data_IF_001789864022
#
_entry.id   IF_001789864022
#
_cell.length_a   1.000
_cell.length_b   1.000
_cell.length_c   1.000
_cell.angle_alpha   90.00
_cell.angle_beta   90.00
_cell.angle_gamma   90.00
#
_symmetry.space_group_name_H-M   'P 1'
#
loop_
_entity.id
_entity.type
_entity.pdbx_description
1 polymer ?
#
# COMPACT_ATOMS: atom_id res chain seq x y z
N UNK A 1 39.59 40.95 -61.98
CA UNK A 1 39.27 39.56 -61.76
C UNK A 1 38.74 39.11 -59.71
N UNK A 2 37.80 38.15 -59.68
CA UNK A 2 36.90 38.70 -58.79
C UNK A 2 37.78 38.02 -57.56
N UNK A 3 36.89 38.29 -55.78
CA UNK A 3 37.27 38.04 -55.07
C UNK A 3 36.98 36.08 -54.57
N UNK A 4 38.07 35.82 -53.54
CA UNK A 4 38.04 34.72 -52.69
C UNK A 4 38.56 34.90 -51.18
N UNK A 5 37.40 34.80 -50.28
CA UNK A 5 37.96 34.90 -48.68
C UNK A 5 36.64 34.91 -48.03
N UNK A 6 35.73 33.21 -47.67
CA UNK A 6 35.70 33.05 -46.44
C UNK A 6 34.47 31.86 -46.71
N UNK A 7 35.26 30.66 -46.54
CA UNK A 7 34.22 29.37 -45.79
C UNK A 7 35.36 28.62 -44.81
N UNK A 8 35.49 29.33 -43.99
CA UNK A 8 36.21 28.16 -42.77
C UNK A 8 35.89 28.07 -41.30
N UNK A 9 34.25 28.58 -41.53
CA UNK A 9 33.88 28.73 -39.99
C UNK A 9 32.59 27.65 -39.65
N UNK A 10 32.23 26.22 -40.01
CA UNK A 10 30.75 26.25 -40.02
C UNK A 10 31.28 24.35 -39.48
N UNK A 11 32.45 23.80 -39.40
CA UNK A 11 32.52 21.97 -39.36
C UNK A 11 32.88 22.01 -37.43
N UNK A 12 33.04 22.90 -36.54
CA UNK A 12 33.91 22.43 -35.52
C UNK A 12 32.15 22.04 -34.58
N UNK A 13 31.66 22.82 -34.40
CA UNK A 13 30.09 22.90 -33.41
C UNK A 13 29.55 21.81 -33.58
N UNK A 14 29.34 20.94 -34.52
CA UNK A 14 28.27 20.50 -35.15
C UNK A 14 28.94 18.70 -34.84
N UNK A 15 29.85 18.58 -34.17
CA UNK A 15 30.75 17.30 -33.85
C UNK A 15 30.69 17.50 -32.66
N UNK A 16 31.22 18.08 -32.07
CA UNK A 16 30.95 18.80 -30.20
C UNK A 16 29.45 18.10 -29.76
N UNK A 17 28.61 19.04 -30.02
CA UNK A 17 26.84 18.84 -30.23
C UNK A 17 26.78 17.14 -30.52
N UNK A 18 27.28 16.31 -31.24
CA UNK A 18 27.12 15.01 -31.24
C UNK A 18 27.63 14.04 -30.65
N UNK A 19 28.85 14.39 -30.13
CA UNK A 19 30.00 13.55 -29.11
C UNK A 19 29.19 14.01 -27.71
N UNK A 20 29.02 15.44 -27.59
CA UNK A 20 27.88 15.27 -25.86
C UNK A 20 27.06 14.81 -25.83
N UNK A 21 25.91 14.73 -26.50
CA UNK A 21 24.64 14.01 -26.97
C UNK A 21 24.92 12.50 -26.67
N UNK A 22 25.71 11.85 -27.24
CA UNK A 22 26.19 10.65 -26.97
C UNK A 22 26.71 10.51 -25.74
N UNK A 23 27.80 10.98 -24.99
CA UNK A 23 28.64 11.07 -23.49
C UNK A 23 27.13 11.01 -22.96
N UNK A 24 26.22 11.86 -22.79
CA UNK A 24 25.24 12.43 -21.83
C UNK A 24 24.18 10.99 -21.98
N UNK A 25 23.66 10.63 -23.04
CA UNK A 25 23.17 9.58 -23.20
C UNK A 25 23.58 8.09 -22.89
N UNK A 26 25.11 8.04 -22.94
CA UNK A 26 25.68 6.78 -22.33
C UNK A 26 25.85 7.00 -20.72
N UNK A 27 25.86 7.79 -20.33
CA UNK A 27 25.77 8.28 -18.88
C UNK A 27 24.45 7.88 -18.03
N UNK A 28 23.52 8.44 -18.32
CA UNK A 28 22.37 7.79 -18.05
C UNK A 28 21.82 7.23 -18.45
N UNK A 29 21.95 6.24 -19.69
CA UNK A 29 21.72 4.64 -19.38
C UNK A 29 22.66 3.77 -18.43
N UNK A 30 23.55 3.85 -18.26
CA UNK A 30 24.83 3.46 -17.77
C UNK A 30 24.01 3.72 -15.81
N UNK A 31 23.60 4.98 -15.49
CA UNK A 31 22.99 5.29 -14.41
C UNK A 31 22.01 4.12 -14.14
N UNK A 32 20.83 4.63 -15.17
CA UNK A 32 19.75 3.39 -15.05
C UNK A 32 20.03 2.26 -14.72
N UNK A 33 20.89 1.64 -15.78
CA UNK A 33 21.52 0.02 -15.31
C UNK A 33 22.20 -0.15 -13.81
N UNK A 34 22.84 0.68 -13.47
CA UNK A 34 22.97 0.88 -12.04
C UNK A 34 22.13 0.73 -10.57
N UNK A 35 20.87 1.93 -10.93
CA UNK A 35 19.87 1.69 -10.10
C UNK A 35 18.65 0.32 -10.30
N UNK A 36 19.00 0.17 -11.98
CA UNK A 36 18.07 -1.19 -12.14
C UNK A 36 18.72 -2.70 -11.24
N UNK A 37 20.05 -2.45 -11.19
CA UNK A 37 20.96 -3.47 -10.42
C UNK A 37 20.89 -3.78 -9.18
N UNK A 38 20.39 -2.68 -8.49
CA UNK A 38 20.35 -2.07 -6.92
C UNK A 38 18.98 -2.82 -6.93
N UNK A 39 18.15 -2.23 -7.22
CA UNK A 39 16.19 -3.29 -6.89
C UNK A 39 16.21 -4.33 -7.12
N UNK A 40 17.44 -5.20 -8.49
CA UNK A 40 16.77 -6.70 -8.40
C UNK A 40 18.11 -6.89 -7.27
N UNK A 41 19.05 -6.61 -7.04
CA UNK A 41 19.75 -7.67 -5.62
C UNK A 41 18.78 -7.25 -4.58
N UNK A 42 17.78 -5.90 -4.06
CA UNK A 42 16.88 -5.53 -2.99
C UNK A 42 15.73 -6.95 -3.26
N UNK A 43 15.61 -6.86 -4.42
CA UNK A 43 13.94 -7.73 -4.52
C UNK A 43 14.74 -9.75 -4.35
N UNK A 44 15.98 -9.16 -5.02
CA UNK A 44 16.51 -10.82 -4.35
C UNK A 44 16.19 -11.24 -2.66
N UNK A 45 16.86 -9.95 -2.06
CA UNK A 45 17.51 -10.42 -0.57
C UNK A 45 15.98 -10.23 -0.03
N UNK A 46 14.59 -9.65 -0.26
CA UNK A 46 13.81 -9.51 0.15
C UNK A 46 12.81 -11.08 -0.37
N UNK A 47 12.96 -11.80 -1.28
CA UNK A 47 12.59 -12.77 -1.62
C UNK A 47 13.66 -13.82 -0.92
N UNK A 48 14.71 -13.69 -0.72
CA UNK A 48 15.43 -14.85 -0.13
C UNK A 48 15.09 -15.00 1.41
N UNK A 49 14.73 -14.07 1.89
CA UNK A 49 14.37 -13.67 3.93
C UNK A 49 13.25 -14.77 3.97
N UNK A 50 12.02 -14.24 2.61
CA UNK A 50 10.92 -14.89 2.61
C UNK A 50 10.53 -16.49 2.87
N UNK A 51 11.70 -16.83 1.66
CA UNK A 51 12.17 -18.54 1.64
C UNK A 51 13.21 -19.16 2.68
N UNK A 52 14.01 -18.42 3.74
CA UNK A 52 14.65 -18.92 4.44
C UNK A 52 13.80 -19.19 6.22
N UNK A 53 13.33 -18.00 6.23
CA UNK A 53 12.78 -18.10 7.75
C UNK A 53 11.35 -17.56 8.14
N UNK A 54 10.40 -17.39 8.98
CA UNK A 54 9.43 -16.72 9.52
C UNK A 54 10.02 -15.71 10.13
N UNK A 55 10.77 -15.92 11.05
CA UNK A 55 11.87 -14.54 11.35
C UNK A 55 12.64 -13.56 10.59
N UNK A 56 12.82 -13.74 9.09
CA UNK A 56 13.69 -13.04 8.02
C UNK A 56 12.61 -12.19 7.89
N UNK A 57 11.57 -13.03 7.41
CA UNK A 57 10.36 -12.21 6.47
C UNK A 57 9.42 -11.57 7.93
N UNK A 58 9.44 -11.68 8.83
CA UNK A 58 8.90 -10.86 10.33
C UNK A 58 9.60 -9.33 9.93
N UNK A 59 10.71 -9.55 10.29
CA UNK A 59 11.87 -8.49 10.31
C UNK A 59 12.38 -7.49 9.63
N UNK A 60 11.34 -7.44 8.40
CA UNK A 60 11.33 -6.44 7.43
C UNK A 60 11.99 -5.64 7.23
N UNK A 61 13.44 -5.95 7.20
CA UNK A 61 14.54 -4.67 6.93
C UNK A 61 14.42 -3.45 6.14
N UNK A 62 14.77 -2.37 6.53
CA UNK A 62 15.11 -1.33 5.72
C UNK A 62 16.25 -1.22 4.90
N UNK A 63 15.49 -1.27 3.67
CA UNK A 63 16.96 -1.33 2.53
C UNK A 63 16.70 0.22 2.40
N UNK A 64 18.12 0.62 2.39
CA UNK A 64 18.96 1.81 1.82
C UNK A 64 20.11 1.75 0.70
N UNK A 65 19.83 2.34 -0.79
CA UNK A 65 21.03 2.56 -1.49
C UNK A 65 21.79 3.57 -1.22
N UNK A 66 22.98 3.12 -1.47
CA UNK A 66 24.58 4.03 -1.69
C UNK A 66 24.67 4.99 -2.82
N UNK A 67 23.68 4.82 -3.51
CA UNK A 67 23.89 5.56 -4.83
C UNK A 67 22.89 6.95 -4.13
N UNK A 68 23.90 8.07 -4.52
CA UNK A 68 23.87 9.20 -4.04
C UNK A 68 23.93 10.32 -5.31
N UNK A 69 23.63 11.11 -6.01
CA UNK A 69 23.14 12.21 -6.54
C UNK A 69 22.25 13.76 -6.55
N UNK A 70 23.09 14.57 -5.88
CA UNK A 70 22.16 15.66 -5.81
C UNK A 70 21.34 15.81 -7.47
N UNK A 71 20.59 16.44 -7.31
CA UNK A 71 19.04 16.59 -8.75
C UNK A 71 19.36 18.02 -8.25
N UNK A 72 19.32 19.10 -9.44
CA UNK A 72 18.83 19.69 -10.21
C UNK A 72 16.97 19.78 -10.45
N UNK A 73 16.54 21.04 -10.07
CA UNK A 73 14.54 21.07 -10.38
C UNK A 73 14.50 20.45 -11.45
N UNK A 74 15.17 20.98 -12.11
CA UNK A 74 14.67 20.33 -13.60
C UNK A 74 14.50 18.92 -14.06
N UNK A 75 15.44 18.71 -13.51
CA UNK A 75 16.27 17.03 -14.03
C UNK A 75 15.34 16.15 -13.00
N UNK A 76 14.68 16.38 -11.85
CA UNK A 76 13.47 15.54 -11.26
C UNK A 76 12.13 14.91 -11.98
N UNK A 77 12.00 15.45 -12.89
CA UNK A 77 10.69 14.87 -13.59
C UNK A 77 11.56 13.44 -14.18
N UNK A 78 12.38 13.52 -15.31
CA UNK A 78 13.24 12.52 -15.77
C UNK A 78 13.94 11.76 -14.92
N UNK A 79 14.51 11.61 -13.54
CA UNK A 79 15.01 11.23 -12.67
C UNK A 79 14.00 10.36 -12.30
N UNK A 80 12.30 10.27 -11.36
CA UNK A 80 11.63 9.90 -11.29
C UNK A 80 11.33 8.96 -12.20
N UNK A 81 11.05 9.65 -13.39
CA UNK A 81 10.51 8.23 -14.49
C UNK A 81 11.38 7.14 -15.01
N UNK A 82 13.11 7.60 -15.03
CA UNK A 82 14.55 6.50 -14.99
C UNK A 82 14.21 5.57 -13.77
N UNK A 83 13.60 6.10 -12.25
CA UNK A 83 13.86 5.30 -11.38
C UNK A 83 12.94 3.99 -11.25
N UNK A 84 11.62 4.47 -11.91
CA UNK A 84 10.32 3.70 -12.18
C UNK A 84 10.68 3.27 -13.67
N UNK A 85 11.27 3.03 -14.38
CA UNK A 85 12.09 2.48 -15.48
C UNK A 85 12.91 1.36 -14.66
N UNK A 86 13.63 1.91 -14.12
CA UNK A 86 14.72 0.63 -13.69
C UNK A 86 14.14 -0.38 -12.68
N UNK A 87 13.19 0.17 -11.67
CA UNK A 87 12.51 -0.44 -11.29
C UNK A 87 11.63 -2.13 -11.72
N UNK A 88 10.68 -1.38 -13.21
CA UNK A 88 9.87 -2.02 -13.45
C UNK A 88 11.00 -3.05 -14.41
N UNK A 89 11.73 -2.65 -14.55
CA UNK A 89 13.08 -3.50 -15.78
C UNK A 89 13.43 -4.38 -14.84
N UNK A 90 13.74 -4.52 -13.18
CA UNK A 90 14.70 -5.13 -12.18
C UNK A 90 13.26 -6.29 -11.99
N UNK A 91 11.71 -5.94 -11.61
CA UNK A 91 10.93 -6.71 -11.64
C UNK A 91 10.97 -7.46 -12.98
N UNK A 92 11.03 -7.50 -14.11
CA UNK A 92 10.48 -7.97 -15.26
C UNK A 92 11.76 -9.34 -15.09
N UNK A 93 13.08 -8.88 -14.58
CA UNK A 93 14.33 -9.71 -14.61
C UNK A 93 14.33 -10.44 -13.16
N UNK A 94 13.74 -10.11 -12.42
CA UNK A 94 13.60 -11.18 -11.12
C UNK A 94 13.07 -12.21 -11.36
N UNK A 95 13.29 -13.66 -11.01
CA UNK A 95 13.10 -14.84 -10.85
C UNK A 95 12.00 -15.19 -9.64
N UNK A 96 10.97 -15.50 -10.67
CA UNK A 96 9.41 -15.62 -9.95
C UNK A 96 8.52 -15.95 -10.81
N UNK A 97 7.59 -16.47 -10.13
CA UNK A 97 6.43 -16.68 -10.94
C UNK A 97 5.75 -15.42 -11.43
N UNK A 98 5.36 -15.08 -12.13
CA UNK A 98 4.98 -14.42 -12.65
C UNK A 98 3.45 -13.98 -13.22
N UNK A 99 2.77 -12.73 -12.79
CA UNK A 99 1.50 -12.51 -13.07
C UNK A 99 0.91 -13.28 -14.53
N UNK A 100 0.06 -13.46 -14.95
CA UNK A 100 -1.09 -14.02 -15.91
C UNK A 100 -1.29 -12.43 -16.72
N UNK A 101 -1.40 -12.27 -17.97
CA UNK A 101 -2.26 -11.24 -18.81
C UNK A 101 -3.41 -11.21 -18.52
N UNK A 102 -4.19 -10.81 -17.93
CA UNK A 102 -5.52 -10.61 -18.09
C UNK A 102 -6.43 -10.86 -19.16
N UNK A 103 -7.01 -11.56 -19.28
CA UNK A 103 -8.09 -12.29 -20.26
C UNK A 103 -9.72 -11.82 -19.80
N UNK A 104 -10.89 -12.15 -20.23
CA UNK A 104 -12.23 -11.35 -20.13
C UNK A 104 -12.02 -12.48 -18.77
N UNK A 105 -12.81 -12.18 -17.96
CA UNK A 105 -13.17 -12.66 -16.59
C UNK A 105 -13.73 -13.71 -16.74
N UNK A 106 -14.96 -14.00 -17.67
CA UNK A 106 -15.71 -15.01 -17.93
C UNK A 106 -15.23 -16.18 -18.63
N UNK A 107 -14.00 -15.98 -18.85
CA UNK A 107 -13.30 -17.30 -19.41
C UNK A 107 -12.87 -17.69 -18.21
N UNK A 108 -12.43 -17.62 -16.86
CA UNK A 108 -11.95 -17.92 -15.55
C UNK A 108 -10.26 -18.52 -15.99
N UNK A 109 -9.82 -17.42 -17.09
CA UNK A 109 -8.53 -18.10 -16.68
C UNK A 109 -8.00 -17.61 -15.40
N UNK A 110 -6.65 -18.54 -15.01
CA UNK A 110 -6.21 -18.48 -13.79
C UNK A 110 -4.44 -19.36 -13.73
N UNK A 111 -3.87 -19.22 -12.89
CA UNK A 111 -2.38 -19.92 -12.38
C UNK A 111 -2.58 -19.80 -11.18
N UNK A 112 -1.59 -20.32 -10.83
CA UNK A 112 -0.62 -20.16 -9.23
C UNK A 112 0.41 -19.79 -8.95
N UNK A 113 0.71 -19.49 -7.81
CA UNK A 113 1.75 -19.56 -7.15
C UNK A 113 1.67 -20.22 -5.93
N UNK A 114 2.99 -20.43 -5.86
CA UNK A 114 3.80 -21.44 -4.58
C UNK A 114 4.10 -20.47 -3.76
N UNK A 115 3.83 -20.10 -2.62
CA UNK A 115 4.30 -19.60 -1.33
C UNK A 115 4.89 -20.19 -0.47
N UNK A 116 6.27 -19.55 0.24
CA UNK A 116 7.52 -19.57 0.33
C UNK A 116 6.37 -21.28 1.99
N UNK A 117 7.39 -21.84 1.30
CA UNK A 117 7.14 -23.40 2.73
C UNK A 117 7.00 -22.67 4.60
N UNK A 118 8.49 -22.18 4.31
CA UNK A 118 8.84 -21.31 5.64
C UNK A 118 7.67 -20.22 6.54
N UNK A 119 6.28 -20.19 5.46
CA UNK A 119 5.68 -19.34 5.81
C UNK A 119 4.80 -20.26 5.98
N UNK A 120 4.04 -20.82 5.20
CA UNK A 120 2.84 -21.98 5.33
C UNK A 120 3.20 -23.42 4.23
N UNK A 121 3.21 -24.36 5.04
CA UNK A 121 4.01 -25.76 4.39
C UNK A 121 2.95 -26.08 3.27
N UNK A 122 3.78 -26.56 1.80
CA UNK A 122 3.04 -26.81 0.64
C UNK A 122 2.34 -26.01 -0.09
N UNK A 123 2.00 -24.78 0.07
CA UNK A 123 0.95 -23.71 0.20
C UNK A 123 0.60 -23.18 -1.52
N UNK A 124 0.16 -23.60 -2.22
CA UNK A 124 0.35 -23.26 -3.46
C UNK A 124 -1.79 -22.35 -3.42
N UNK A 125 -1.41 -21.26 -4.18
CA UNK A 125 -2.30 -20.13 -4.03
C UNK A 125 -2.52 -20.20 -5.62
N UNK A 126 -3.31 -20.94 -5.92
CA UNK A 126 -4.45 -20.87 -7.55
C UNK A 126 -4.94 -19.25 -7.26
N UNK A 127 -5.38 -18.55 -8.25
CA UNK A 127 -6.02 -17.51 -8.95
C UNK A 127 -6.65 -17.52 -9.82
N UNK A 128 -7.56 -16.59 -9.98
CA UNK A 128 -8.26 -16.20 -11.69
C UNK A 128 -7.42 -14.55 -11.73
N UNK A 129 -7.09 -14.53 -12.83
CA UNK A 129 -6.64 -12.98 -13.14
C UNK A 129 -7.32 -12.74 -14.46
N UNK A 130 -8.61 -11.55 -14.64
CA UNK A 130 -9.03 -11.13 -15.88
C UNK A 130 -9.69 -9.73 -15.89
N UNK A 131 -10.37 -9.38 -16.56
CA UNK A 131 -10.61 -8.05 -17.12
C UNK A 131 -12.44 -8.10 -17.64
N UNK A 132 -13.15 -6.79 -16.94
CA UNK A 132 -14.51 -6.77 -17.04
C UNK A 132 -14.27 -5.80 -17.44
N UNK A 133 -15.47 -5.96 -18.60
CA UNK A 133 -15.42 -4.37 -19.82
C UNK A 133 -14.09 -3.89 -20.68
N UNK A 134 -14.17 -2.87 -20.84
CA UNK A 134 -13.20 -2.53 -22.22
C UNK A 134 -12.75 -0.93 -21.13
N UNK A 135 -11.45 -0.67 -21.22
CA UNK A 135 -11.44 1.06 -21.50
C UNK A 135 -10.19 1.12 -22.33
N UNK A 136 -10.02 2.31 -22.00
CA UNK A 136 -8.72 2.98 -23.38
C UNK A 136 -7.61 3.41 -22.37
N UNK A 137 -7.39 3.23 -21.30
CA UNK A 137 -6.45 3.05 -20.41
C UNK A 137 -6.52 2.34 -19.40
N UNK A 138 -5.84 3.38 -18.00
CA UNK A 138 -5.51 2.13 -16.73
C UNK A 138 -6.85 2.00 -15.93
N UNK A 139 -6.95 0.60 -15.83
CA UNK A 139 -8.11 -0.06 -14.71
C UNK A 139 -7.91 -0.22 -13.55
N UNK A 140 -9.30 0.31 -12.69
CA UNK A 140 -9.25 -0.03 -10.97
C UNK A 140 -9.10 -1.79 -11.28
N UNK A 141 -8.24 -2.31 -9.84
CA UNK A 141 -8.15 -3.55 -9.94
C UNK A 141 -8.38 -3.85 -8.12
N UNK A 142 -9.63 -4.98 -8.49
CA UNK A 142 -10.89 -5.16 -7.21
C UNK A 142 -9.53 -6.93 -6.91
N UNK A 143 -8.98 -6.95 -5.63
CA UNK A 143 -9.01 -8.27 -5.20
C UNK A 143 -10.14 -8.74 -4.12
N UNK A 144 -10.72 -9.78 -4.97
CA UNK A 144 -11.85 -9.77 -3.97
C UNK A 144 -11.40 -11.51 -3.28
N UNK A 145 -11.84 -11.91 -2.31
CA UNK A 145 -11.48 -12.97 -1.21
C UNK A 145 -12.76 -13.26 -0.84
N UNK A 146 -12.91 -14.73 -0.71
CA UNK A 146 -13.55 -15.55 -0.36
C UNK A 146 -13.73 -15.71 0.58
N UNK A 147 -14.80 -16.76 0.86
CA UNK A 147 -15.05 -16.72 3.02
C UNK A 147 -14.73 -18.30 3.20
N UNK A 148 -15.35 -18.94 4.07
CA UNK A 148 -14.68 -20.38 4.78
C UNK A 148 -15.26 -21.21 4.20
N UNK A 149 -15.15 -22.36 3.88
CA UNK A 149 -15.85 -23.74 3.46
C UNK A 149 -14.92 -24.42 2.33
N UNK A 150 -15.27 -25.31 1.43
CA UNK A 150 -14.75 -25.89 0.50
C UNK A 150 -14.29 -25.27 -0.33
N UNK A 151 -12.26 -24.98 -0.29
CA UNK A 151 -11.79 -24.01 -0.87
C UNK A 151 -12.35 -24.00 -2.05
N UNK A 152 -12.59 -24.99 -3.09
CA UNK A 152 -12.67 -25.20 -4.72
C UNK A 152 -14.14 -24.35 -4.78
N UNK A 153 -15.10 -24.78 -4.04
CA UNK A 153 -16.39 -23.82 -4.33
C UNK A 153 -16.28 -22.79 -4.12
N UNK A 154 -15.88 -22.18 -2.58
CA UNK A 154 -15.81 -20.78 -2.30
C UNK A 154 -14.76 -19.85 -3.52
N UNK A 155 -13.52 -21.09 -4.13
CA UNK A 155 -12.74 -20.23 -5.24
C UNK A 155 -13.79 -19.94 -6.67
N UNK A 156 -14.69 -20.84 -6.82
CA UNK A 156 -15.69 -21.31 -8.16
C UNK A 156 -16.72 -20.10 -8.25
N UNK A 157 -17.45 -19.86 -6.59
CA UNK A 157 -18.38 -19.11 -6.21
C UNK A 157 -17.42 -17.55 -6.69
N UNK A 158 -16.27 -16.96 -6.18
CA UNK A 158 -15.83 -15.77 -6.05
C UNK A 158 -15.58 -15.35 -7.70
N UNK A 159 -15.41 -16.34 -8.64
CA UNK A 159 -15.02 -16.13 -9.87
C UNK A 159 -16.74 -15.77 -10.73
N UNK A 160 -17.65 -16.42 -10.15
CA UNK A 160 -19.30 -16.07 -10.57
C UNK A 160 -19.44 -15.07 -9.58
N UNK A 161 -20.07 -13.99 -8.60
CA UNK A 161 -19.56 -13.28 -7.81
C UNK A 161 -18.71 -11.89 -8.97
N UNK A 162 -17.42 -12.11 -9.11
CA UNK A 162 -16.62 -11.62 -9.35
C UNK A 162 -17.32 -10.84 -10.64
N UNK A 163 -17.86 -11.59 -11.64
CA UNK A 163 -18.57 -11.31 -13.35
C UNK A 163 -20.13 -10.89 -13.12
N UNK A 164 -20.68 -11.04 -11.42
CA UNK A 164 -21.77 -10.17 -11.99
C UNK A 164 -21.61 -8.78 -10.98
N UNK A 165 -20.83 -8.83 -9.82
CA UNK A 165 -20.74 -7.16 -9.36
C UNK A 165 -20.80 -5.89 -10.40
N UNK A 166 -21.22 -4.82 -9.98
CA UNK A 166 -21.28 -3.69 -11.10
C UNK A 166 -20.11 -2.49 -11.30
N UNK A 167 -19.12 -3.05 -11.52
CA UNK A 167 -17.57 -2.46 -10.95
C UNK A 167 -17.07 -2.17 -12.82
N UNK A 168 -17.44 -2.68 -13.53
CA UNK A 168 -16.88 -2.69 -15.01
C UNK A 168 -16.60 -0.72 -15.63
N UNK A 169 -15.58 -0.93 -16.02
CA UNK A 169 -14.45 -1.69 -16.42
C UNK A 169 -13.73 -1.55 -15.48
N UNK A 170 -12.99 -2.80 -15.42
CA UNK A 170 -12.20 -3.59 -13.64
C UNK A 170 -11.48 -4.69 -13.88
N UNK A 171 -10.54 -4.83 -13.37
CA UNK A 171 -9.52 -6.11 -13.23
C UNK A 171 -9.49 -6.83 -12.05
N UNK A 172 -10.07 -8.01 -12.05
CA UNK A 172 -9.77 -8.76 -10.94
C UNK A 172 -8.96 -9.52 -10.86
N UNK A 173 -8.10 -9.55 -9.59
CA UNK A 173 -7.81 -11.02 -8.76
C UNK A 173 -8.31 -11.57 -7.70
N UNK A 174 -8.71 -13.03 -8.13
CA UNK A 174 -9.93 -14.10 -6.85
C UNK A 174 -8.87 -14.79 -6.87
N UNK A 175 -8.55 -14.81 -5.49
CA UNK A 175 -7.44 -16.16 -5.15
C UNK A 175 -8.35 -17.04 -4.90
N UNK A 176 -7.66 -18.57 -4.39
CA UNK A 176 -7.82 -19.30 -3.66
C UNK A 176 -7.10 -19.37 -2.41
N UNK A 177 -7.75 -19.88 -1.15
CA UNK A 177 -6.98 -19.84 -0.17
C UNK A 177 -5.87 -21.03 -0.40
N UNK A 178 -4.66 -21.21 0.06
CA UNK A 178 -4.06 -22.28 -0.24
C UNK A 178 -4.06 -23.42 0.67
N UNK A 179 -4.05 -23.58 1.98
CA UNK A 179 -4.57 -24.63 2.53
C UNK A 179 -5.59 -24.16 4.00
N UNK A 180 -6.20 -24.86 4.25
CA UNK A 180 -7.76 -25.10 5.19
C UNK A 180 -7.29 -24.99 6.10
N UNK A 181 -8.00 -25.43 7.82
CA UNK A 181 -7.87 -25.29 9.01
C UNK A 181 -6.71 -24.19 9.60
N UNK A 182 -6.35 -24.28 10.27
CA UNK A 182 -5.15 -23.31 11.04
C UNK A 182 -4.57 -22.13 9.98
N UNK A 183 -4.76 -22.46 8.81
CA UNK A 183 -3.94 -21.88 7.29
C UNK A 183 -5.26 -20.81 6.68
N UNK A 184 -6.69 -21.34 7.46
CA UNK A 184 -7.57 -20.44 6.54
C UNK A 184 -7.80 -19.19 6.82
N UNK A 185 -7.14 -17.96 6.95
CA UNK A 185 -6.56 -16.73 7.12
C UNK A 185 -6.19 -15.99 6.48
N UNK A 186 -6.93 -15.37 5.65
CA UNK A 186 -6.25 -13.73 4.61
C UNK A 186 -5.25 -13.38 5.12
N UNK A 187 -4.96 -13.17 6.42
CA UNK A 187 -3.88 -12.18 6.52
C UNK A 187 -2.70 -12.85 7.22
N UNK A 188 -2.69 -14.25 7.37
CA UNK A 188 -1.55 -14.71 7.58
C UNK A 188 -0.04 -14.11 6.83
N UNK A 189 1.22 -14.47 6.58
CA UNK A 189 2.41 -13.88 6.47
C UNK A 189 2.58 -14.59 5.02
N UNK A 190 2.27 -15.68 5.08
CA UNK A 190 2.48 -16.86 3.60
C UNK A 190 1.53 -15.76 2.23
N UNK A 191 0.23 -15.29 2.77
CA UNK A 191 -1.02 -14.58 1.95
C UNK A 191 -0.78 -13.22 1.95
N UNK A 192 0.27 -12.46 3.04
CA UNK A 192 1.00 -11.01 2.86
C UNK A 192 2.50 -10.73 2.15
N UNK A 193 2.87 -12.02 1.72
CA UNK A 193 4.08 -12.56 0.52
C UNK A 193 3.31 -12.13 -0.30
N UNK A 194 2.23 -12.83 -0.87
CA UNK A 194 1.42 -12.81 -2.09
C UNK A 194 0.81 -11.52 -2.30
N UNK A 195 -0.01 -10.80 -1.24
CA UNK A 195 -0.48 -9.32 -1.21
C UNK A 195 0.79 -8.60 -1.80
N UNK A 196 2.22 -8.20 -1.33
CA UNK A 196 3.15 -7.49 -1.86
C UNK A 196 3.49 -8.17 -3.16
N UNK A 197 3.83 -9.23 -3.50
CA UNK A 197 3.87 -9.41 -5.26
C UNK A 197 2.75 -9.35 -6.10
N UNK A 198 1.57 -9.38 -5.65
CA UNK A 198 0.80 -8.76 -6.07
C UNK A 198 0.75 -7.45 -6.76
N UNK A 199 0.99 -6.50 -5.79
CA UNK A 199 0.52 -5.07 -5.87
C UNK A 199 1.53 -4.45 -6.63
N UNK A 200 3.00 -4.89 -6.26
CA UNK A 200 4.22 -4.99 -7.23
C UNK A 200 4.11 -5.50 -8.51
N UNK A 201 3.85 -6.49 -8.62
CA UNK A 201 3.08 -7.10 -10.28
C UNK A 201 2.52 -6.39 -10.89
N UNK A 202 0.92 -5.78 -10.38
CA UNK A 202 0.50 -5.52 -10.75
C UNK A 202 0.54 -3.54 -11.69
N UNK A 203 1.33 -3.02 -11.06
CA UNK A 203 1.66 -1.68 -10.75
C UNK A 203 2.72 -1.49 -11.78
N UNK A 204 3.99 -2.53 -11.69
CA UNK A 204 4.88 -2.94 -13.07
C UNK A 204 4.04 -2.84 -14.20
N UNK A 205 3.12 -3.93 -13.97
CA UNK A 205 2.28 -4.15 -15.87
C UNK A 205 2.20 -3.26 -16.29
N UNK A 206 1.56 -2.58 -15.60
CA UNK A 206 1.60 -0.90 -16.55
C UNK A 206 -0.53 -0.79 -16.99
N UNK A 207 -1.21 -1.84 -16.72
CA UNK A 207 -2.22 -1.81 -16.98
C UNK A 207 -3.42 -1.35 -15.73
N UNK A 208 -2.81 -1.36 -14.74
CA UNK A 208 -3.65 -0.80 -13.34
C UNK A 208 -3.44 0.75 -12.69
N UNK A 209 -4.49 0.95 -12.84
CA UNK A 209 -4.47 2.68 -11.96
C UNK A 209 -3.92 2.76 -10.40
N UNK A 210 -2.85 3.13 -10.13
CA UNK A 210 -1.82 2.81 -8.88
C UNK A 210 -2.98 3.52 -7.65
N UNK A 211 -3.85 4.37 -8.14
CA UNK A 211 -4.88 5.12 -7.08
C UNK A 211 -6.41 4.71 -7.24
N UNK A 212 -6.26 3.16 -7.79
CA UNK A 212 -7.84 2.51 -7.78
C UNK A 212 -7.63 1.28 -7.66
N UNK A 213 -7.01 1.00 -6.22
CA UNK A 213 -6.54 -0.27 -5.91
C UNK A 213 -8.02 -0.76 -4.81
N UNK A 214 -8.84 -1.54 -4.87
CA UNK A 214 -9.86 -2.10 -3.96
C UNK A 214 -9.95 -3.32 -3.29
N UNK A 215 -9.90 -3.90 -2.33
CA UNK A 215 -10.07 -5.16 -1.47
C UNK A 215 -11.41 -5.18 -0.77
N UNK A 216 -11.97 -6.21 -0.73
CA UNK A 216 -13.32 -6.71 -0.26
C UNK A 216 -13.27 -8.07 -0.47
N UNK A 217 -14.17 -8.86 0.06
CA UNK A 217 -14.67 -10.41 0.53
C UNK A 217 -15.81 -10.67 1.39
N UNK A 218 -16.09 -11.58 1.49
CA UNK A 218 -17.91 -12.26 2.23
C UNK A 218 -17.04 -13.28 3.37
N UNK A 219 -17.85 -12.92 4.72
CA UNK A 219 -17.55 -14.21 5.79
C UNK A 219 -15.67 -14.11 6.13
N UNK A 220 -15.26 -15.10 6.49
CA UNK A 220 -13.73 -14.92 6.34
C UNK A 220 -12.81 -13.95 5.16
N UNK A 221 -13.04 -13.64 4.52
CA UNK A 221 -12.97 -12.73 3.20
C UNK A 221 -13.17 -11.55 3.52
N UNK A 222 -14.38 -11.26 4.34
CA UNK A 222 -15.04 -10.40 5.76
C UNK A 222 -13.79 -10.17 6.40
N UNK A 223 -13.92 -10.55 7.02
CA UNK A 223 -12.77 -10.55 8.29
C UNK A 223 -11.24 -10.33 7.74
N UNK A 224 -10.94 -10.82 6.58
CA UNK A 224 -9.44 -10.76 5.76
C UNK A 224 -9.36 -9.28 5.24
N UNK A 225 -10.51 -8.93 4.46
CA UNK A 225 -10.19 -7.48 4.05
C UNK A 225 -10.54 -6.99 5.21
N UNK A 226 -10.85 -6.24 5.90
CA UNK A 226 -10.88 -5.73 7.51
C UNK A 226 -9.63 -5.16 7.48
N UNK A 227 -8.98 -6.34 7.89
CA UNK A 227 -7.70 -6.43 8.55
C UNK A 227 -6.48 -5.63 7.31
N UNK A 228 -6.97 -6.15 6.16
CA UNK A 228 -5.88 -5.77 5.14
C UNK A 228 -6.05 -4.42 5.13
N UNK A 229 -7.78 -3.89 4.81
CA UNK A 229 -7.61 -2.11 5.06
C UNK A 229 -7.10 -1.72 5.70
N UNK A 230 -7.23 -1.83 7.26
CA UNK A 230 -5.88 -1.32 8.14
C UNK A 230 -4.47 -1.48 8.24
N UNK A 231 -3.97 -2.73 7.20
CA UNK A 231 -2.64 -2.71 7.56
C UNK A 231 -2.05 -2.28 6.11
N UNK A 232 -2.65 -2.06 4.74
CA UNK A 232 -2.11 -1.70 3.60
C UNK A 232 -3.34 -0.53 3.18
N UNK A 233 -3.32 -0.12 4.31
CA UNK A 233 -4.08 1.44 3.78
C UNK A 233 -3.79 2.38 2.78
N UNK A 234 -2.74 2.67 2.29
CA UNK A 234 -2.08 3.67 2.13
C UNK A 234 -1.49 2.95 0.48
N UNK A 235 -2.41 1.74 0.42
CA UNK A 235 -2.22 1.16 -1.51
C UNK A 235 -4.23 1.13 -1.80
N UNK A 236 -4.72 1.34 -1.01
CA UNK A 236 -6.58 0.93 -1.22
C UNK A 236 -7.34 2.29 -1.28
N UNK A 237 -7.72 2.40 -2.21
CA UNK A 237 -8.41 3.85 -3.18
C UNK A 237 -10.20 3.24 -2.01
N UNK A 238 -10.15 2.51 -1.68
CA UNK A 238 -11.51 1.42 -0.75
C UNK A 238 -11.66 0.40 -0.19
N UNK A 239 -11.74 -0.08 0.75
CA UNK A 239 -12.55 -1.34 1.43
C UNK A 239 -13.72 -1.67 1.58
N UNK A 240 -14.05 -3.11 1.60
CA UNK A 240 -15.37 -3.47 1.24
C UNK A 240 -15.69 -4.77 2.00
N UNK A 241 -15.57 -4.79 3.36
CA UNK A 241 -15.75 -6.03 4.23
C UNK A 241 -17.76 -6.65 3.79
N UNK A 242 -17.55 -8.07 3.96
CA UNK A 242 -19.06 -8.41 4.06
C UNK A 242 -19.38 -9.30 4.47
N UNK A 243 -20.02 -9.37 5.67
CA UNK A 243 -20.87 -10.30 6.60
C UNK A 243 -19.15 -10.93 7.47
N UNK A 244 -18.31 -10.36 8.09
CA UNK A 244 -17.04 -10.28 8.73
C UNK A 244 -17.03 -9.61 9.79
N UNK A 245 -15.63 -9.17 9.86
CA UNK A 245 -15.31 -8.16 11.14
C UNK A 245 -14.67 -8.61 12.09
N UNK A 246 -13.63 -7.82 12.10
CA UNK A 246 -12.45 -7.92 13.29
C UNK A 246 -12.82 -7.22 14.47
N UNK A 247 -12.07 -7.66 15.54
CA UNK A 247 -11.69 -6.92 16.95
C UNK A 247 -10.85 -5.80 16.64
N UNK A 248 -11.20 -4.37 16.49
CA UNK A 248 -10.41 -3.56 16.36
C UNK A 248 -9.22 -3.38 16.48
N UNK A 249 -8.29 -3.72 17.78
CA UNK A 249 -7.17 -4.06 17.86
C UNK A 249 -6.36 -4.84 16.86
N UNK A 250 -6.76 -5.50 15.63
CA UNK A 250 -6.60 -6.36 14.59
C UNK A 250 -6.67 -5.10 13.72
N UNK A 251 -7.58 -4.50 13.69
CA UNK A 251 -8.08 -3.29 12.45
C UNK A 251 -8.24 -2.15 12.74
N UNK A 252 -7.27 -1.48 13.49
CA UNK A 252 -7.29 0.14 14.17
C UNK A 252 -7.87 1.20 12.68
N UNK A 253 -8.97 1.67 13.13
CA UNK A 253 -9.65 2.54 11.96
C UNK A 253 -8.82 3.89 11.69
N UNK A 254 -8.08 4.21 12.70
CA UNK A 254 -7.12 5.56 12.11
C UNK A 254 -6.51 5.13 10.92
N UNK A 255 -6.22 4.33 10.93
CA UNK A 255 -5.62 3.70 9.58
C UNK A 255 -6.30 3.76 7.95
N UNK A 256 -7.44 3.40 8.58
CA UNK A 256 -8.44 3.97 7.24
C UNK A 256 -9.17 5.38 7.04
N UNK A 257 -8.68 6.47 7.73
CA UNK A 257 -8.62 8.09 7.19
C UNK A 257 -8.52 8.81 5.84
N UNK A 258 -7.66 7.87 5.14
CA UNK A 258 -7.69 8.08 4.00
C UNK A 258 -8.15 7.46 2.74
N UNK A 259 -8.74 6.83 3.15
CA UNK A 259 -9.89 5.75 1.88
C UNK A 259 -11.24 5.43 1.91
N UNK A 260 -11.85 5.38 1.10
CA UNK A 260 -13.14 4.60 1.55
C UNK A 260 -13.03 3.48 2.06
N UNK A 261 -14.15 3.29 2.98
CA UNK A 261 -14.37 2.16 3.63
C UNK A 261 -15.82 1.40 4.05
N UNK A 262 -16.86 0.72 3.19
CA UNK A 262 -17.99 0.27 3.15
C UNK A 262 -17.56 -1.40 4.04
N UNK A 263 -18.74 -1.45 5.11
CA UNK A 263 -18.67 -2.40 5.46
C UNK A 263 -20.15 -2.93 6.08
N UNK A 264 -20.78 -4.22 5.39
CA UNK A 264 -22.29 -4.38 5.28
C UNK A 264 -22.51 -6.12 5.94
N UNK A 265 -23.29 -6.03 6.86
CA UNK A 265 -23.75 -7.09 7.47
C UNK A 265 -25.32 -7.33 8.36
N UNK A 266 -25.54 -8.63 7.74
CA UNK A 266 -27.03 -8.71 8.13
C UNK A 266 -27.16 -8.45 9.48
N UNK A 267 -28.27 -7.74 10.12
CA UNK A 267 -28.39 -7.65 11.47
C UNK A 267 -28.72 -8.80 12.50
N UNK A 268 -28.85 -9.97 11.58
CA UNK A 268 -29.61 -11.24 12.02
C UNK A 268 -28.01 -12.32 12.17
N UNK A 269 -27.61 -11.71 11.50
CA UNK A 269 -25.81 -12.66 11.42
C UNK A 269 -25.02 -12.69 12.97
N UNK A 270 -25.48 -13.25 13.61
CA UNK A 270 -24.83 -13.34 15.03
C UNK A 270 -23.65 -14.60 15.25
N UNK A 271 -23.43 -15.03 13.92
CA UNK A 271 -22.30 -16.33 14.21
C UNK A 271 -21.01 -15.74 14.19
N UNK A 272 -20.41 -16.12 14.86
CA UNK A 272 -19.22 -15.30 15.10
C UNK A 272 -19.09 -13.43 15.16
N UNK A 273 -19.81 -13.57 16.20
CA UNK A 273 -19.79 -11.98 16.39
C UNK A 273 -19.85 -10.88 15.33
N UNK A 274 -20.36 -11.37 14.37
CA UNK A 274 -20.11 -10.44 12.80
C UNK A 274 -21.27 -9.07 12.92
N UNK A 275 -22.50 -9.40 13.28
CA UNK A 275 -22.98 -8.08 13.49
C UNK A 275 -22.57 -7.21 14.75
N UNK A 276 -22.42 -7.73 15.73
CA UNK A 276 -21.28 -6.90 16.62
C UNK A 276 -20.50 -6.55 16.47
N UNK A 277 -19.25 -6.87 15.80
CA UNK A 277 -17.60 -6.39 15.50
C UNK A 277 -18.14 -5.67 14.10
N UNK A 278 -19.25 -5.19 13.10
CA UNK A 278 -19.71 -4.76 12.39
C UNK A 278 -20.18 -3.09 13.18
N UNK A 279 -20.60 -3.38 13.99
CA UNK A 279 -21.73 -2.45 14.89
C UNK A 279 -20.24 -1.99 15.73
N UNK A 280 -19.55 -2.32 15.88
CA UNK A 280 -18.34 -1.63 16.91
C UNK A 280 -17.49 -1.00 15.61
N UNK A 281 -17.56 -1.70 14.82
CA UNK A 281 -16.42 -0.55 14.14
C UNK A 281 -17.05 0.48 13.20
N UNK A 282 -18.52 0.68 13.05
CA UNK A 282 -19.76 1.62 12.64
C UNK A 282 -19.21 2.50 13.87
N UNK A 283 -19.18 2.29 15.34
CA UNK A 283 -19.12 3.38 16.36
C UNK A 283 -17.79 3.74 15.91
N UNK A 284 -16.51 3.08 15.88
CA UNK A 284 -15.65 3.91 15.91
C UNK A 284 -15.18 4.69 14.74
N UNK A 285 -15.89 4.56 13.61
CA UNK A 285 -15.67 4.71 12.64
C UNK A 285 -16.37 6.25 12.70
N UNK A 286 -17.68 6.25 13.12
CA UNK A 286 -18.69 7.68 13.46
C UNK A 286 -18.06 8.53 14.60
N UNK A 287 -17.17 7.36 15.50
CA UNK A 287 -16.73 8.88 16.77
C UNK A 287 -15.16 8.90 15.80
N UNK A 288 -14.50 8.52 15.30
CA UNK A 288 -13.10 9.11 14.65
C UNK A 288 -13.33 10.28 13.62
N UNK A 289 -14.70 10.23 12.86
CA UNK A 289 -15.21 11.28 11.94
C UNK A 289 -15.50 12.15 12.93
N UNK A 290 -16.54 12.27 13.78
CA UNK A 290 -16.95 13.36 14.73
C UNK A 290 -15.79 14.18 14.98
N UNK A 291 -14.66 13.27 15.67
CA UNK A 291 -13.19 13.74 16.56
C UNK A 291 -12.53 14.42 15.29
N UNK A 292 -12.14 13.86 14.25
CA UNK A 292 -11.39 14.61 13.13
C UNK A 292 -12.38 14.16 11.68
N UNK A 293 -12.99 15.58 11.17
CA UNK A 293 -14.02 15.45 10.31
C UNK A 293 -13.44 15.32 8.76
N UNK A 294 -12.28 16.49 8.86
CA UNK A 294 -11.41 17.38 7.70
C UNK A 294 -10.08 16.78 7.67
N UNK A 295 -9.05 16.39 7.00
CA UNK A 295 -7.68 16.98 6.95
C UNK A 295 -7.13 18.00 6.89
N UNK A 296 -5.97 18.24 6.77
CA UNK A 296 -5.23 19.55 6.69
C UNK A 296 -5.64 20.37 5.30
N UNK A 297 -5.92 19.40 4.93
CA UNK A 297 -6.24 20.06 3.02
C UNK A 297 -7.55 20.00 3.23
N UNK A 298 -7.93 20.18 3.74
CA UNK A 298 -9.91 20.19 3.81
C UNK A 298 -10.80 19.41 3.38
N UNK A 299 -10.08 17.62 3.39
CA UNK A 299 -10.61 16.49 2.72
C UNK A 299 -11.22 16.24 3.93
N UNK A 300 -12.71 15.48 3.37
CA UNK A 300 -13.22 14.17 4.17
C UNK A 300 -12.36 13.38 4.79
N UNK A 301 -11.71 12.89 5.97
CA UNK A 301 -10.98 12.01 6.21
C UNK A 301 -11.91 10.37 6.51
N UNK A 302 -12.36 9.83 7.14
CA UNK A 302 -13.42 8.70 7.33
C UNK A 302 -14.62 8.68 6.18
N UNK A 303 -14.37 8.66 5.05
CA UNK A 303 -15.62 8.43 4.19
C UNK A 303 -15.95 6.92 4.46
N UNK A 304 -16.81 6.77 4.91
CA UNK A 304 -17.66 5.40 5.31
C UNK A 304 -18.80 4.87 5.23
N UNK A 305 -19.37 4.17 4.44
CA UNK A 305 -20.79 3.35 4.88
C UNK A 305 -20.37 1.93 5.66
N UNK A 306 -20.84 1.73 7.52
CA UNK A 306 -20.91 0.55 7.53
C UNK A 306 -22.34 0.41 8.03
N UNK A 307 -22.96 -0.33 8.01
CA UNK A 307 -24.30 -1.16 8.23
C UNK A 307 -24.41 -2.23 8.31
N UNK A 308 -25.38 -2.46 9.64
CA UNK A 308 -26.21 -3.82 10.05
C UNK A 308 -27.81 -3.81 8.85
N UNK A 309 -27.68 -4.91 8.12
CA UNK A 309 -29.01 -5.05 7.02
C UNK A 309 -29.75 -5.74 8.00
N UNK A 310 -31.23 -4.83 8.33
CA UNK A 310 -32.12 -5.70 8.47
C UNK A 310 -32.94 -6.83 8.08
N UNK A 311 -33.06 -7.98 8.60
CA UNK A 311 -33.78 -8.93 8.08
C UNK A 311 -33.11 -10.15 7.22
N UNK A 312 -31.64 -9.75 7.29
CA UNK A 312 -30.73 -10.35 6.63
C UNK A 312 -29.96 -10.95 7.76
N UNK A 313 -29.48 -12.38 7.49
CA UNK A 313 -28.70 -13.12 8.16
C UNK A 313 -27.03 -13.16 7.10
N UNK A 314 -26.56 -14.35 7.63
CA UNK A 314 -25.21 -14.45 7.08
C UNK A 314 -24.81 -13.66 5.31
N UNK A 315 -26.03 -14.27 4.69
CA UNK A 315 -26.12 -13.84 3.39
C UNK A 315 -27.07 -12.59 3.09
N UNK A 316 -26.18 -11.34 2.59
CA UNK A 316 -26.78 -9.76 2.46
C UNK A 316 -26.52 -10.18 1.05
N UNK A 317 -27.19 -9.08 0.16
CA UNK A 317 -26.97 -8.10 -1.19
C UNK A 317 -25.52 -7.61 -1.32
N UNK A 318 -24.65 -8.92 -1.79
CA UNK A 318 -23.71 -8.42 -2.15
C UNK A 318 -23.13 -7.35 -3.17
N UNK A 319 -23.99 -7.43 -3.84
CA UNK A 319 -24.10 -6.21 -5.68
C UNK A 319 -24.48 -4.55 -5.08
N UNK A 320 -24.12 -4.40 -3.63
CA UNK A 320 -24.12 -2.98 -2.83
C UNK A 320 -22.82 -2.89 -2.55
N UNK A 321 -21.63 -3.50 -3.02
CA UNK A 321 -20.06 -3.05 -2.47
C UNK A 321 -19.22 -2.58 -3.37
N UNK A 322 -19.04 -3.03 -4.46
CA UNK A 322 -18.28 -2.92 -5.48
C UNK A 322 -19.01 -1.20 -6.24
N UNK A 323 -20.49 -1.05 -6.64
CA UNK A 323 -20.26 0.36 -7.23
C UNK A 323 -20.16 1.27 -6.15
N UNK A 324 -20.10 0.87 -4.77
CA UNK A 324 -19.91 2.10 -3.72
C UNK A 324 -18.32 2.54 -3.80
N UNK A 325 -17.51 0.98 -3.47
CA UNK A 325 -15.84 1.37 -3.76
C UNK A 325 -15.57 1.96 -4.53
N UNK A 326 -15.81 1.79 -5.96
CA UNK A 326 -14.92 2.34 -7.03
C UNK A 326 -15.84 4.11 -7.58
N UNK A 327 -16.10 4.20 -6.87
CA UNK A 327 -16.32 5.65 -6.73
C UNK A 327 -15.46 6.58 -5.97
N UNK A 328 -14.16 5.96 -5.15
CA UNK A 328 -13.28 6.30 -4.37
C UNK A 328 -11.60 6.11 -5.55
N UNK A 329 -10.99 7.18 -5.32
CA UNK A 329 -9.62 7.61 -5.72
C UNK A 329 -8.62 7.57 -4.94
N UNK A 330 -7.29 7.21 -4.62
CA UNK A 330 -6.60 6.81 -3.67
C UNK A 330 -6.03 8.53 -3.61
N UNK A 331 -6.01 9.00 -2.75
CA UNK A 331 -5.04 10.48 -2.62
C UNK A 331 -3.45 9.89 -2.39
N UNK A 332 -2.46 9.94 -3.07
CA UNK A 332 -1.23 9.18 -2.72
C UNK A 332 -0.21 10.01 -2.04
N UNK A 333 -0.75 11.43 -1.79
CA UNK A 333 0.11 12.48 -0.82
C UNK A 333 -0.82 13.29 0.09
N UNK A 334 -1.43 12.49 0.90
CA UNK A 334 -2.61 13.28 1.95
C UNK A 334 -1.60 14.30 3.12
N UNK A 335 -2.34 15.31 3.30
CA UNK A 335 -1.51 15.82 4.54
C UNK A 335 -2.07 16.02 5.74
N UNK A 336 -2.84 14.50 5.84
CA UNK A 336 -3.31 13.99 7.51
C UNK A 336 -3.14 12.79 7.23
N UNK A 337 -2.23 12.07 8.22
CA UNK A 337 -1.70 10.86 7.86
C UNK A 337 -1.96 10.58 9.36
N UNK A 338 -2.89 9.18 9.77
CA UNK A 338 -3.10 8.40 11.33
C UNK A 338 -2.64 7.57 11.04
N UNK A 339 -1.32 6.82 11.70
CA UNK A 339 -1.26 5.61 11.70
C UNK A 339 -0.86 5.01 12.98
N UNK A 340 -1.59 3.94 13.22
CA UNK A 340 -1.10 2.65 14.57
C UNK A 340 -0.23 1.80 13.56
N UNK A 341 0.85 1.47 14.15
CA UNK A 341 1.86 0.77 13.48
C UNK A 341 1.35 -0.17 14.62
N UNK A 342 0.74 -1.26 14.03
CA UNK A 342 -0.14 -2.72 14.35
C UNK A 342 0.59 -3.88 14.19
N UNK A 343 0.99 -4.77 14.59
CA UNK A 343 1.72 -6.03 14.21
C UNK A 343 0.56 -7.24 13.43
N UNK A 344 0.63 -7.83 12.24
CA UNK A 344 -0.30 -8.78 11.59
C UNK A 344 0.40 -10.02 11.69
N UNK A 345 0.26 -11.31 12.16
CA UNK A 345 1.51 -12.34 12.24
C UNK A 345 2.56 -12.03 12.72
N UNK A 346 2.87 -11.43 13.14
CA UNK A 346 4.49 -11.00 14.10
C UNK A 346 4.66 -10.29 13.13
N UNK A 347 4.41 -9.89 12.24
CA UNK A 347 5.23 -8.83 10.98
C UNK A 347 4.13 -6.94 11.48
N UNK A 348 4.76 -6.17 11.33
CA UNK A 348 4.54 -4.75 11.00
C UNK A 348 5.11 -4.34 9.84
N UNK A 349 4.54 -3.31 9.51
CA UNK A 349 4.58 -2.21 8.43
C UNK A 349 6.07 -1.64 8.69
N UNK A 350 7.15 -1.48 7.64
CA UNK A 350 8.24 -0.28 8.03
C UNK A 350 7.68 0.88 7.55
N UNK A 351 6.91 1.20 6.42
CA UNK A 351 6.28 2.63 6.00
C UNK A 351 4.99 2.86 5.46
N UNK A 352 4.44 3.74 5.63
CA UNK A 352 2.91 3.98 5.44
C UNK A 352 2.90 5.99 5.08
N UNK A 353 1.58 5.47 4.17
CA UNK A 353 2.03 6.68 3.00
C UNK A 353 3.08 7.31 2.70
N UNK A 354 3.77 8.34 3.14
CA UNK A 354 4.90 9.42 3.13
C UNK A 354 5.86 8.93 4.46
N UNK A 355 5.61 8.40 5.12
CA UNK A 355 6.32 7.84 6.48
C UNK A 355 7.90 6.53 6.69
N UNK A 356 7.90 6.44 7.12
CA UNK A 356 9.11 5.30 6.79
C UNK A 356 10.04 5.39 8.68
N UNK A 357 9.40 4.36 9.28
CA UNK A 357 10.11 3.90 10.30
C UNK A 357 11.39 3.38 10.51
N UNK A 358 12.01 4.00 10.71
CA UNK A 358 13.79 3.52 10.51
C UNK A 358 14.54 2.86 11.85
N UNK A 359 13.66 2.84 12.56
CA UNK A 359 14.14 2.69 14.36
C UNK A 359 12.59 2.62 15.59
N UNK A 360 12.18 1.41 15.26
CA UNK A 360 11.52 1.31 16.38
C UNK A 360 11.61 2.38 17.91
N UNK A 361 10.61 3.19 18.52
CA UNK A 361 10.69 3.87 19.49
C UNK A 361 10.32 2.47 20.81
N UNK A 362 10.19 1.59 20.50
CA UNK A 362 10.09 0.31 21.94
C UNK A 362 9.26 -1.02 20.93
N UNK A 363 8.95 -2.00 22.30
CA UNK A 363 7.90 -3.15 21.52
C UNK A 363 6.81 -2.56 21.32
N UNK A 364 6.45 -1.44 21.90
CA UNK A 364 4.73 -1.07 21.88
C UNK A 364 4.01 -0.36 20.64
N UNK A 365 3.38 -0.72 20.46
CA UNK A 365 2.62 -0.14 19.17
C UNK A 365 2.87 0.78 19.33
N UNK A 366 2.88 1.68 17.82
CA UNK A 366 3.25 3.47 17.79
C UNK A 366 2.18 3.93 16.97
N UNK A 367 1.31 5.02 17.12
CA UNK A 367 0.54 6.26 17.04
C UNK A 367 1.06 7.25 16.55
N UNK A 368 1.00 7.39 15.04
CA UNK A 368 1.98 8.29 14.43
C UNK A 368 0.41 8.70 13.42
N UNK A 369 0.92 10.62 14.12
CA UNK A 369 -0.19 11.33 13.88
C UNK A 369 0.93 12.38 13.12
N UNK A 370 0.39 12.85 11.86
CA UNK A 370 1.09 13.61 10.85
C UNK A 370 0.11 14.39 10.46
N UNK A 371 0.46 15.85 10.12
CA UNK A 371 -0.11 16.83 9.10
C UNK A 371 0.69 18.04 8.90
N UNK A 372 0.26 18.49 8.02
CA UNK A 372 1.20 19.25 6.98
C UNK A 372 0.38 20.32 6.44
N UNK A 373 1.00 21.47 7.53
CA UNK A 373 0.08 22.89 7.05
C UNK A 373 1.39 23.74 6.46
N UNK A 374 1.30 24.23 4.71
CA UNK A 374 2.45 24.82 4.33
C UNK A 374 3.59 23.73 4.50
N UNK A 375 4.54 24.41 4.88
CA UNK A 375 6.18 24.06 5.14
C UNK A 375 5.75 23.54 6.35
N UNK A 376 5.29 23.42 7.64
CA UNK A 376 5.19 22.51 8.95
C UNK A 376 4.41 21.53 8.87
N UNK A 377 5.40 20.51 9.35
CA UNK A 377 5.01 19.12 9.71
C UNK A 377 5.12 19.22 11.24
N UNK A 378 3.94 18.91 10.90
CA UNK A 378 3.67 18.65 13.25
C UNK A 378 3.25 16.63 13.16
N UNK A 379 3.91 16.34 14.09
CA UNK A 379 3.95 14.87 14.45
C UNK A 379 3.73 14.72 15.79
N UNK A 380 2.84 13.94 16.29
CA UNK A 380 2.24 13.47 17.19
C UNK A 380 2.32 12.08 17.42
N UNK A 381 3.40 11.43 18.15
CA UNK A 381 4.09 10.16 18.41
C UNK A 381 3.74 9.13 19.78
N UNK A 382 2.90 8.57 19.95
CA UNK A 382 2.81 8.11 20.95
C UNK A 382 2.45 6.57 20.73
N UNK A 383 3.24 5.84 22.09
CA UNK A 383 3.17 4.64 22.71
C UNK A 383 1.63 4.34 22.83
N UNK A 384 1.03 3.24 22.00
CA UNK A 384 -0.57 2.55 22.42
C UNK A 384 -0.45 1.51 23.54
N UNK A 385 -1.49 1.60 24.73
CA UNK A 385 -1.72 0.52 25.05
C UNK A 385 -3.43 0.03 25.25
N UNK A 386 -3.07 -1.22 24.92
CA UNK A 386 -4.50 -1.57 25.14
C UNK A 386 -4.88 -2.50 26.36
N UNK A 387 -6.30 -2.24 27.26
CA UNK A 387 -7.22 -2.81 27.94
C UNK A 387 -8.36 -2.95 27.34
N UNK A 388 -8.25 -4.52 27.32
CA UNK A 388 -9.09 -5.40 27.17
C UNK A 388 -10.47 -5.04 27.91
N UNK A 389 -11.55 -4.55 27.24
CA UNK A 389 -13.29 -4.13 28.61
C UNK A 389 -14.18 -5.22 28.23
N UNK A 390 -14.08 -5.83 27.22
CA UNK A 390 -15.28 -6.92 26.74
C UNK A 390 -14.46 -7.79 26.19
N UNK A 391 -14.88 -9.66 26.77
CA UNK A 391 -14.71 -10.52 26.22
C UNK A 391 -15.70 -11.44 25.86
N UNK A 392 -15.70 -11.76 24.68
CA UNK A 392 -16.53 -13.11 24.52
C UNK A 392 -16.32 -14.81 25.58
N UNK A 393 -18.01 -14.80 25.62
CA UNK A 393 -17.89 -15.77 27.71
C UNK A 393 -17.15 -17.21 26.73
N UNK A 394 -17.62 -17.53 26.05
CA UNK A 394 -17.34 -19.05 24.71
C UNK A 394 -15.69 -19.38 25.30
N UNK A 395 -15.10 -18.25 24.16
CA UNK A 395 -13.65 -18.47 23.50
C UNK A 395 -12.98 -17.17 24.36
N UNK A 396 -13.21 -16.68 25.36
CA UNK A 396 -12.37 -15.59 25.85
C UNK A 396 -11.84 -14.71 24.64
N UNK A 397 -12.58 -14.27 23.56
CA UNK A 397 -11.95 -13.58 22.43
C UNK A 397 -12.32 -12.17 23.25
N UNK A 398 -10.93 -11.25 22.91
CA UNK A 398 -11.21 -10.09 23.33
C UNK A 398 -11.66 -8.95 22.06
N UNK A 399 -13.35 -8.80 22.86
CA UNK A 399 -14.04 -8.08 21.86
C UNK A 399 -13.89 -6.46 21.48
N UNK A 400 -13.19 -5.86 22.63
CA UNK A 400 -13.60 -4.60 23.05
C UNK A 400 -12.60 -3.90 23.64
N UNK A 401 -11.85 -2.89 22.86
CA UNK A 401 -10.97 -2.29 24.27
C UNK A 401 -10.90 -0.67 24.56
N UNK A 402 -10.26 -0.51 25.51
CA UNK A 402 -9.53 1.05 26.03
C UNK A 402 -8.61 1.29 25.14
N UNK A 403 -8.16 2.60 24.91
CA UNK A 403 -6.60 2.66 25.15
C UNK A 403 -5.93 4.09 25.35
N UNK A 404 -4.63 3.86 26.38
CA UNK A 404 -4.38 5.06 26.47
C UNK A 404 -2.87 5.20 25.82
N UNK A 405 -2.72 6.74 25.70
CA UNK A 405 -1.28 6.95 24.91
C UNK A 405 -0.81 7.42 25.83
N UNK A 406 0.75 7.48 25.20
CA UNK A 406 2.06 7.94 26.03
C UNK A 406 3.21 8.52 25.04
N UNK A 407 3.70 9.66 25.37
CA UNK A 407 4.75 10.01 24.05
C UNK A 407 6.05 9.26 24.22
N UNK A 408 5.73 8.46 22.82
CA UNK A 408 7.20 7.54 22.48
C UNK A 408 8.45 8.63 22.34
N UNK A 409 9.35 8.05 22.75
CA UNK A 409 10.99 8.19 22.67
C UNK A 409 11.70 7.19 22.07
N UNK A 410 13.34 7.37 21.58
CA UNK A 410 14.41 6.64 21.13
C UNK A 410 13.90 6.05 19.52
N UNK A 411 12.80 7.07 19.54
CA UNK A 411 12.59 6.35 17.36
C UNK A 411 13.15 7.07 16.71
N UNK A 412 13.14 6.43 15.38
CA UNK A 412 13.87 7.06 13.92
C UNK A 412 12.68 7.03 13.16
N UNK A 413 12.79 8.33 12.65
CA UNK A 413 11.83 8.11 11.23
C UNK A 413 12.35 8.99 10.22
N UNK A 414 11.91 8.32 9.39
CA UNK A 414 12.05 9.23 7.85
C UNK A 414 10.49 9.91 6.81
N UNK A 415 10.70 10.82 6.89
CA UNK A 415 9.43 11.88 6.27
C UNK A 415 9.63 12.12 4.66
N UNK A 416 9.56 11.36 3.54
CA UNK A 416 9.57 11.55 2.49
C UNK A 416 8.56 12.98 2.24
N UNK A 417 8.73 13.48 0.77
CA UNK A 417 8.63 15.00 0.70
C UNK A 417 8.25 14.94 -1.03
N UNK A 418 7.30 15.40 -1.26
CA UNK A 418 7.70 16.58 -2.78
C UNK A 418 6.96 17.64 -2.63
N UNK A 419 6.58 18.07 -3.59
CA UNK A 419 5.97 19.73 -4.27
C UNK A 419 4.62 19.51 -3.82
N UNK A 420 3.25 18.59 -3.59
CA UNK A 420 2.09 18.49 -3.53
C UNK A 420 2.27 18.37 -2.45
N UNK A 421 3.26 17.73 -1.07
CA UNK A 421 2.96 17.92 0.27
C UNK A 421 3.34 19.21 1.11
N UNK A 422 4.75 19.97 0.05
CA UNK A 422 5.10 21.12 1.26
C UNK A 422 6.13 21.92 -0.03
N UNK A 423 5.49 23.45 -0.04
CA UNK A 423 7.15 23.75 -1.43
C UNK A 423 8.09 24.27 -0.94
N UNK A 424 9.13 23.17 -1.99
CA UNK A 424 10.26 22.51 -1.69
C UNK A 424 11.20 24.40 -1.79
N UNK A 425 10.70 24.95 -2.33
CA UNK A 425 11.60 26.54 -2.35
C UNK A 425 11.65 27.37 -0.99
N UNK A 426 10.67 26.51 -0.05
CA UNK A 426 10.83 26.93 1.38
C UNK A 426 11.55 26.08 2.60
N UNK A 427 12.06 27.07 3.32
CA UNK A 427 12.25 26.37 4.69
C UNK A 427 11.15 25.58 5.11
N UNK A 428 11.21 24.14 5.07
CA UNK A 428 10.58 23.32 6.10
C UNK A 428 10.46 22.83 7.07
N UNK A 429 9.64 23.08 8.07
CA UNK A 429 9.42 22.77 9.64
C UNK A 429 9.26 21.62 10.07
N UNK A 430 10.27 20.83 10.98
CA UNK A 430 8.90 19.74 11.68
C UNK A 430 9.14 19.63 13.07
N UNK A 431 7.76 19.55 13.39
CA UNK A 431 7.46 19.36 15.15
C UNK A 431 6.91 18.38 15.47
N UNK A 432 8.26 17.44 16.90
CA UNK A 432 7.69 16.43 16.77
C UNK A 432 7.22 16.45 18.28
N UNK A 433 6.27 16.17 19.02
CA UNK A 433 5.65 16.17 20.11
C UNK A 433 5.75 17.23 21.08
N UNK A 434 5.66 18.54 19.96
CA UNK A 434 5.67 19.79 20.67
C UNK A 434 7.32 20.80 20.61
N UNK A 435 8.07 19.94 20.35
CA UNK A 435 9.75 20.39 20.00
C UNK A 435 10.21 19.99 18.94
N UNK A 436 10.81 21.21 17.80
CA UNK A 436 11.34 21.58 16.85
C UNK A 436 12.12 20.62 16.59
N UNK A 437 12.19 19.86 16.03
CA UNK A 437 13.23 18.75 15.33
C UNK A 437 14.68 19.32 14.33
N UNK A 438 13.28 19.90 13.44
CA UNK A 438 14.53 20.26 11.99
C UNK A 438 13.64 21.78 11.94
N UNK A 439 14.74 22.29 11.10
CA UNK A 439 14.52 23.43 9.75
C UNK A 439 15.49 23.82 9.21
N UNK A 440 14.69 23.57 7.68
CA UNK A 440 15.71 23.65 6.99
C UNK A 440 15.19 23.84 5.36
N UNK A 441 16.46 24.00 4.56
CA UNK A 441 15.54 23.37 3.14
C UNK A 441 15.77 21.72 2.51
N UNK A 442 14.93 21.08 2.37
CA UNK A 442 14.63 19.77 1.30
C UNK A 442 15.58 20.12 0.12
N UNK A 443 16.43 19.19 -0.32
CA UNK A 443 16.85 19.26 -1.44
C UNK A 443 16.72 17.94 -1.95
N UNK A 444 16.05 17.95 -3.66
CA UNK A 444 16.03 16.49 -4.33
C UNK A 444 16.92 15.91 -4.69
N UNK A 445 16.99 14.62 -4.27
CA UNK A 445 17.94 13.38 -4.09
C UNK A 445 17.78 12.32 -5.41
N UNK A 446 18.48 11.42 -5.85
CA UNK A 446 18.14 10.18 -6.58
C UNK A 446 18.56 9.09 -5.31
N UNK A 447 19.05 9.76 -3.86
CA UNK A 447 19.10 8.53 -3.01
C UNK A 447 17.58 8.21 -2.58
N UNK A 448 16.56 9.62 -2.09
CA UNK A 448 15.45 9.40 -1.42
C UNK A 448 14.18 8.68 -2.35
N UNK A 449 14.91 9.00 -4.22
CA UNK A 449 13.58 8.42 -5.20
C UNK A 449 14.13 6.97 -4.98
N UNK A 450 15.49 6.50 -5.02
CA UNK A 450 15.31 4.98 -4.73
C UNK A 450 15.09 4.29 -3.81
N UNK A 451 15.17 5.23 -2.74
CA UNK A 451 14.65 4.49 -1.59
C UNK A 451 13.33 4.26 -1.17
N UNK A 452 12.36 5.27 -1.55
CA UNK A 452 11.44 5.26 -1.40
C UNK A 452 10.48 4.79 -2.74
N UNK A 453 10.92 4.40 -3.43
CA UNK A 453 10.47 3.32 -4.61
C UNK A 453 10.50 2.17 -4.07
N UNK A 454 11.72 1.96 -3.44
CA UNK A 454 11.69 0.64 -2.62
C UNK A 454 11.33 0.30 -1.69
N UNK A 455 10.74 0.61 -0.67
CA UNK A 455 9.82 1.00 0.13
C UNK A 455 8.28 0.97 -0.52
N UNK A 456 8.09 2.17 -1.23
CA UNK A 456 6.78 1.96 -1.47
C UNK A 456 5.96 0.97 -2.83
N UNK A 457 7.07 0.44 -3.52
CA UNK A 457 6.84 0.18 -4.93
C UNK A 457 5.81 0.37 -5.56
N UNK A 458 5.79 2.15 -5.99
CA UNK A 458 4.72 2.64 -6.26
C UNK A 458 5.13 4.06 -7.15
N UNK A 459 4.44 3.75 -8.09
CA UNK A 459 4.84 4.94 -9.29
C UNK A 459 4.36 6.11 -8.42
N UNK A 460 3.43 6.66 -7.65
CA UNK A 460 3.10 7.52 -7.33
C UNK A 460 4.09 7.98 -5.95
N UNK A 461 4.52 7.10 -5.33
CA UNK A 461 5.48 7.20 -4.29
C UNK A 461 7.01 6.93 -4.25
N UNK A 462 7.63 8.10 -5.56
CA UNK A 462 8.84 8.36 -5.64
C UNK A 462 9.25 9.53 -5.09
N UNK A 463 9.54 9.64 -3.97
CA UNK A 463 9.69 11.13 -3.16
C UNK A 463 11.41 11.76 -3.66
N UNK A 464 11.45 12.98 -4.08
CA UNK A 464 12.36 13.39 -4.89
C UNK A 464 13.47 13.78 -3.04
N UNK A 465 12.37 14.09 -1.96
CA UNK A 465 13.50 14.40 -0.95
C UNK A 465 12.86 13.94 0.58
N UNK A 466 13.18 13.84 1.45
CA UNK A 466 12.96 13.56 2.62
C UNK A 466 13.86 14.27 3.48
N UNK A 467 13.13 13.71 5.26
CA UNK A 467 13.58 14.36 6.36
C UNK A 467 13.74 13.51 7.22
N UNK A 468 15.02 12.97 8.29
CA UNK A 468 15.68 11.71 8.71
C UNK A 468 15.39 12.49 10.07
N UNK A 469 14.77 12.49 10.90
CA UNK A 469 14.81 12.28 12.44
C UNK A 469 14.49 11.58 13.86
N UNK A 470 15.89 11.68 14.40
CA UNK A 470 15.06 11.09 16.02
C UNK A 470 14.92 11.64 17.04
N UNK A 471 13.67 11.42 17.62
CA UNK A 471 12.75 11.84 18.47
C UNK A 471 12.52 11.33 19.83
#
# INVERSE_FOLDING_TARGET
MIHFNKLAATLSVTLALFATINSADAQSHNLQEKVKNYFLQTLKAKQNAALKSKANYTRNTNDATKIQKQLKDNDVVSSKEMVWSAWCEANRELQEEKLIKPESLQNGGGASWSLPQELEPNAVMPYYFGSKGKADGKMPLFLYLHGSGPKEQEWQNGLILGNLFQDAPSLYFIPQIPNEGNYYRWWQLSKQFAWEKLIRQVLVDGAVDANRLYVFGISEGGYGSQRLASFYADYWAAAGPMAGGEPLKNAPVENCANMGFSFLTGADDTGFYRNILTHYTQVAFDSAQLVRPLSADNRPLFRHRINLLPNMQHRINYSLTTPWLKRFVRNPYPKTVLWEDFEMDGRRRSGFHNLQVLVSPSEHRTYYEMMINDNVITMNINDVEYTTVEKDKQWGIEMKFNRSYKKSKGGKLRIYLNDQLVDMNKAVTLIVNGKQLYRGYVKPTLQDMINSCTEYFDPCRIFPASIEVGY
#
